data_IF_985110924645
#
_entry.id   IF_985110924645
#
_cell.length_a   1.000
_cell.length_b   1.000
_cell.length_c   1.000
_cell.angle_alpha   90.00
_cell.angle_beta   90.00
_cell.angle_gamma   90.00
#
_symmetry.space_group_name_H-M   'P 1'
#
loop_
_entity.id
_entity.type
_entity.pdbx_description
1 polymer ?
#
# COMPACT_ATOMS: atom_id res chain seq x y z
N UNK A 1 7.70 -6.94 6.54
CA UNK A 1 7.37 -7.16 8.16
C UNK A 1 6.30 -8.33 8.38
N UNK A 2 6.98 -8.42 9.83
CA UNK A 2 5.22 -9.52 10.14
C UNK A 2 4.57 -10.74 9.63
N UNK A 3 5.04 -10.64 8.57
CA UNK A 3 4.18 -11.51 7.10
C UNK A 3 4.11 -12.69 7.88
N UNK A 4 5.30 -13.30 8.32
CA UNK A 4 5.97 -14.84 8.62
C UNK A 4 5.15 -14.87 9.54
N UNK A 5 4.78 -14.18 10.87
CA UNK A 5 3.73 -14.33 12.30
C UNK A 5 2.46 -14.55 11.91
N UNK A 6 1.67 -13.07 10.58
CA UNK A 6 0.47 -13.58 10.30
C UNK A 6 0.36 -14.69 9.32
N UNK A 7 1.25 -15.33 8.16
CA UNK A 7 0.89 -16.70 7.70
C UNK A 7 0.77 -18.13 8.71
N UNK A 8 1.33 -17.92 9.62
CA UNK A 8 1.47 -18.99 10.65
C UNK A 8 -0.13 -19.17 11.46
N UNK A 9 -0.49 -17.66 11.14
CA UNK A 9 -2.11 -17.68 12.03
C UNK A 9 -2.85 -18.21 11.33
N UNK A 10 -4.53 -18.87 11.63
CA UNK A 10 -5.23 -19.75 11.04
C UNK A 10 -6.30 -18.65 9.96
N UNK A 11 -6.70 -19.67 9.11
CA UNK A 11 -7.62 -19.25 8.15
C UNK A 11 -8.32 -17.84 8.66
N UNK A 12 -8.99 -18.66 9.17
CA UNK A 12 -10.17 -17.73 10.08
C UNK A 12 -9.61 -16.43 10.54
N UNK A 13 -8.43 -16.43 10.85
CA UNK A 13 -8.16 -14.93 11.75
C UNK A 13 -7.65 -14.07 10.40
N UNK A 14 -6.84 -14.93 9.61
CA UNK A 14 -6.42 -14.17 8.33
C UNK A 14 -7.39 -13.43 7.66
N UNK A 15 -8.23 -13.85 7.62
CA UNK A 15 -10.20 -13.25 7.01
C UNK A 15 -10.74 -12.62 7.76
N UNK A 16 -10.47 -12.69 9.59
CA UNK A 16 -10.92 -11.30 9.93
C UNK A 16 -9.89 -10.16 10.40
N UNK A 17 -8.85 -9.99 9.34
CA UNK A 17 -8.08 -8.96 9.64
C UNK A 17 -7.85 -8.28 7.66
N UNK A 18 -7.90 -9.49 7.02
CA UNK A 18 -7.82 -9.11 5.88
C UNK A 18 -8.66 -9.91 4.25
N UNK A 19 -10.03 -9.71 3.89
CA UNK A 19 -10.70 -10.47 2.98
C UNK A 19 -9.68 -10.44 2.13
N UNK A 20 -9.96 -11.62 0.65
CA UNK A 20 -9.34 -11.55 0.00
C UNK A 20 -9.64 -10.47 -1.54
N UNK A 21 -10.25 -9.94 -1.17
CA UNK A 21 -10.81 -8.84 -1.86
C UNK A 21 -10.10 -7.25 -1.24
N UNK A 22 -9.91 -7.43 0.19
CA UNK A 22 -9.42 -6.54 0.71
C UNK A 22 -7.93 -6.04 0.05
N UNK A 23 -6.87 -7.15 0.00
CA UNK A 23 -6.01 -6.95 -0.67
C UNK A 23 -5.69 -6.37 -1.85
N UNK A 24 -6.85 -6.51 -3.26
CA UNK A 24 -6.68 -5.49 -4.31
C UNK A 24 -7.29 -4.03 -4.10
N UNK A 25 -8.00 -4.03 -3.18
CA UNK A 25 -8.24 -2.80 -2.84
C UNK A 25 -7.15 -2.26 -1.24
N UNK A 26 -6.29 -1.74 -1.33
CA UNK A 26 -5.29 -1.33 0.14
C UNK A 26 -4.69 -0.82 -0.51
N UNK A 27 -4.34 0.13 0.87
CA UNK A 27 -3.41 0.98 0.93
C UNK A 27 -2.00 0.69 2.35
N UNK A 28 -0.94 1.16 2.53
CA UNK A 28 -0.55 0.41 3.49
C UNK A 28 0.48 1.93 3.97
N UNK A 29 0.36 2.12 5.17
CA UNK A 29 1.01 3.51 6.07
C UNK A 29 1.78 2.82 6.82
N UNK A 30 3.17 2.95 6.56
CA UNK A 30 4.38 2.31 7.24
C UNK A 30 5.44 3.47 8.06
N UNK A 31 5.74 3.40 9.28
CA UNK A 31 7.44 4.03 9.24
C UNK A 31 8.53 3.38 9.06
N UNK A 32 8.23 2.61 8.00
CA UNK A 32 9.62 1.91 7.52
C UNK A 32 9.48 2.26 6.02
N UNK A 33 10.83 1.47 5.26
CA UNK A 33 10.58 1.48 3.99
C UNK A 33 9.46 1.24 3.39
N UNK A 34 8.75 1.11 2.16
CA UNK A 34 7.48 0.59 1.44
C UNK A 34 8.07 -0.44 0.84
N UNK A 35 9.75 -1.04 0.86
CA UNK A 35 9.97 -2.31 0.17
C UNK A 35 10.21 -3.09 1.40
N UNK A 36 10.03 -3.12 2.69
CA UNK A 36 9.58 -4.61 3.51
C UNK A 36 8.30 -4.33 4.10
N UNK A 37 7.76 -3.93 3.11
CA UNK A 37 6.23 -3.96 3.36
C UNK A 37 5.96 -5.08 1.90
N UNK A 38 6.97 -5.24 1.28
CA UNK A 38 6.75 -6.28 -0.31
C UNK A 38 5.44 -7.52 0.02
N UNK A 39 5.46 -8.39 0.99
CA UNK A 39 4.61 -9.23 0.86
C UNK A 39 3.49 -8.80 1.15
N UNK A 40 2.61 -7.53 1.61
CA UNK A 40 1.62 -6.35 1.75
C UNK A 40 1.59 -5.93 0.46
N UNK A 41 2.25 -5.79 -0.29
CA UNK A 41 2.12 -5.00 -1.51
C UNK A 41 1.37 -6.03 -2.96
N UNK A 42 0.46 -6.77 -2.87
CA UNK A 42 0.09 -7.05 -3.56
C UNK A 42 0.06 -6.69 -5.51
N UNK A 43 0.67 -4.94 -5.73
CA UNK A 43 0.81 -4.94 -7.14
C UNK A 43 1.25 -3.44 -7.39
N UNK A 44 1.56 -2.65 -8.14
CA UNK A 44 2.14 -1.12 -8.28
C UNK A 44 1.07 -0.30 -7.55
N UNK A 45 -0.19 -0.46 -7.99
CA UNK A 45 -1.33 0.19 -7.46
C UNK A 45 -1.43 0.53 -5.86
N UNK A 46 -1.15 -0.15 -5.15
CA UNK A 46 -1.00 -0.30 -3.96
C UNK A 46 0.49 0.30 -3.48
N UNK A 47 1.29 0.17 -3.89
CA UNK A 47 2.47 1.26 -3.67
C UNK A 47 2.47 2.31 -4.15
N UNK A 48 1.63 3.19 -5.09
CA UNK A 48 1.50 4.41 -5.42
C UNK A 48 0.43 5.29 -4.46
N UNK A 49 -0.29 4.45 -3.56
CA UNK A 49 -1.61 5.18 -2.90
C UNK A 49 -0.90 4.81 -1.28
N UNK A 50 0.34 4.35 -1.23
CA UNK A 50 0.55 3.58 -0.02
C UNK A 50 2.09 5.06 0.76
N UNK A 51 2.03 5.12 2.05
CA UNK A 51 3.00 6.18 2.52
C UNK A 51 4.31 5.56 3.12
N UNK A 52 5.13 5.79 3.16
CA UNK A 52 6.25 5.76 3.75
C UNK A 52 7.48 6.81 3.67
N UNK A 53 8.74 6.96 4.76
CA UNK A 53 9.12 7.83 4.69
C UNK A 53 10.54 7.92 3.67
N UNK A 54 10.36 6.99 3.08
CA UNK A 54 11.30 6.49 1.40
C UNK A 54 10.71 7.38 0.26
N UNK A 55 9.98 8.44 0.51
CA UNK A 55 8.57 8.55 -0.91
C UNK A 55 9.45 9.11 -1.69
N UNK A 56 10.92 9.56 -1.29
CA UNK A 56 11.71 10.79 -2.43
C UNK A 56 13.06 9.75 -2.40
N UNK A 57 13.47 8.61 -1.99
CA UNK A 57 14.64 7.93 -1.72
C UNK A 57 15.85 8.66 -0.78
N UNK A 58 15.39 9.25 -0.13
CA UNK A 58 16.27 10.67 0.37
C UNK A 58 16.48 10.32 1.42
N UNK A 59 17.57 10.46 2.67
CA UNK A 59 17.40 10.48 3.82
C UNK A 59 16.84 11.98 4.72
N UNK A 60 16.44 11.36 5.26
CA UNK A 60 15.68 13.16 6.12
C UNK A 60 16.50 13.47 7.12
N UNK A 61 16.69 14.47 7.05
CA UNK A 61 17.04 15.73 8.00
C UNK A 61 17.13 15.19 9.50
N UNK A 62 18.43 15.50 9.85
CA UNK A 62 18.04 15.78 11.55
C UNK A 62 17.75 17.09 12.35
N UNK A 63 17.23 16.80 12.87
CA UNK A 63 16.34 18.08 13.97
C UNK A 63 15.64 18.04 14.58
N UNK A 64 14.51 18.53 15.02
CA UNK A 64 12.93 18.46 15.63
C UNK A 64 12.53 17.67 15.27
N UNK A 65 12.06 16.66 15.87
CA UNK A 65 11.01 15.05 16.07
C UNK A 65 9.69 15.85 15.28
N UNK A 66 9.05 16.77 15.52
CA UNK A 66 8.13 17.39 14.13
C UNK A 66 8.10 17.80 13.06
N UNK A 67 9.80 18.29 12.60
CA UNK A 67 10.29 18.42 11.45
C UNK A 67 10.36 17.15 10.55
N UNK A 68 11.17 16.32 11.42
CA UNK A 68 11.39 14.71 10.92
C UNK A 68 10.23 14.05 10.22
N UNK A 69 9.15 13.89 11.75
CA UNK A 69 7.44 13.08 10.97
C UNK A 69 7.21 14.16 9.97
N UNK A 70 6.88 15.37 9.78
CA UNK A 70 6.61 15.93 8.51
C UNK A 70 7.72 15.69 7.17
N UNK A 71 8.80 16.13 7.38
CA UNK A 71 9.46 15.51 5.81
C UNK A 71 9.49 14.12 5.66
N UNK A 72 9.43 13.05 6.95
CA UNK A 72 8.58 11.85 6.06
C UNK A 72 7.47 11.48 5.85
N UNK A 73 6.63 12.69 5.77
CA UNK A 73 5.46 12.44 5.29
C UNK A 73 4.58 11.82 6.16
N UNK A 74 4.85 11.44 7.24
CA UNK A 74 4.37 10.72 8.23
C UNK A 74 3.24 12.00 9.29
N UNK A 75 3.49 12.68 9.47
CA UNK A 75 2.53 13.58 10.10
C UNK A 75 0.95 13.26 9.99
N UNK A 76 0.33 14.18 10.76
CA UNK A 76 -0.96 13.74 10.78
C UNK A 76 -1.73 14.55 9.28
N UNK A 77 -1.37 15.78 8.92
CA UNK A 77 -1.97 16.09 7.55
C UNK A 77 -1.39 15.43 6.30
N UNK A 78 0.20 14.56 6.37
CA UNK A 78 0.09 13.75 5.04
C UNK A 78 -0.73 12.32 5.01
N UNK A 79 -1.06 12.11 6.60
CA UNK A 79 -1.67 10.70 6.57
C UNK A 79 -2.90 11.01 6.09
N UNK A 80 -3.77 11.85 5.98
CA UNK A 80 -5.21 12.52 5.96
C UNK A 80 -5.11 12.53 4.09
N UNK A 81 -4.35 13.57 4.21
CA UNK A 81 -3.78 13.59 2.18
C UNK A 81 -3.81 12.72 1.57
N UNK A 82 -3.18 11.12 2.13
CA UNK A 82 -2.81 9.84 1.42
C UNK A 82 -4.35 9.16 1.46
N UNK A 83 -4.72 8.91 2.88
CA UNK A 83 -6.02 8.23 3.13
C UNK A 83 -7.11 9.08 2.17
N UNK A 84 -7.15 10.39 1.95
CA UNK A 84 -8.07 11.04 1.16
C UNK A 84 -8.46 10.60 -0.01
N UNK A 85 -7.42 10.80 -0.62
CA UNK A 85 -6.65 10.50 -1.85
C UNK A 85 -6.95 9.09 -2.45
N UNK A 86 -6.91 8.06 -1.46
CA UNK A 86 -7.21 6.80 -1.98
C UNK A 86 -8.50 6.35 -1.96
N UNK A 87 -9.33 6.96 -0.98
CA UNK A 87 -10.59 6.88 -1.14
C UNK A 87 -11.41 7.65 -2.19
N UNK A 88 -11.35 8.66 -2.42
CA UNK A 88 -12.17 9.70 -3.78
C UNK A 88 -11.24 8.82 -5.08
N UNK A 89 -9.91 8.15 -5.33
CA UNK A 89 -9.79 7.56 -6.47
C UNK A 89 -10.42 6.18 -6.95
N UNK A 90 -11.30 5.42 -5.47
CA UNK A 90 -10.91 4.19 -5.91
C UNK A 90 -11.99 3.37 -7.03
N UNK A 91 -12.36 4.34 -7.62
CA UNK A 91 -13.69 4.07 -8.75
C UNK A 91 -12.01 3.99 -10.05
N UNK A 92 -11.22 5.30 -9.88
CA UNK A 92 -10.37 5.40 -10.86
C UNK A 92 -9.24 3.77 -11.09
N UNK A 93 -8.72 3.19 -9.75
CA UNK A 93 -7.80 2.25 -9.46
C UNK A 93 -8.54 0.91 -9.79
N UNK A 94 -9.62 0.74 -9.14
CA UNK A 94 -11.09 -0.01 -9.84
C UNK A 94 -10.70 -1.07 -11.72
N UNK A 95 -10.97 0.69 -12.05
CA UNK A 95 -11.32 0.62 -13.53
C UNK A 95 -9.67 -0.13 -13.76
N UNK A 96 -8.60 0.73 -13.47
CA UNK A 96 -7.27 0.48 -13.82
C UNK A 96 -6.91 -1.35 -13.71
N UNK A 97 -7.10 -1.49 -12.27
CA UNK A 97 -7.24 -2.79 -12.20
C UNK A 97 -8.00 -3.99 -13.31
N UNK A 98 -8.91 -3.64 -13.55
CA UNK A 98 -10.50 -4.45 -14.34
C UNK A 98 -9.46 -4.57 -15.70
N UNK A 99 -8.69 -3.21 -15.92
CA UNK A 99 -8.41 -2.98 -17.29
C UNK A 99 -7.02 -4.13 -17.45
N UNK A 100 -5.88 -3.94 -16.35
CA UNK A 100 -5.19 -4.68 -16.25
C UNK A 100 -5.19 -6.34 -16.45
N UNK A 101 -6.62 -6.51 -15.54
CA UNK A 101 -6.66 -8.22 -15.44
C UNK A 101 -7.57 -8.63 -16.55
N UNK A 102 -8.22 -7.64 -17.63
CA UNK A 102 -9.19 -8.40 -18.68
C UNK A 102 -7.78 -8.11 -20.07
N UNK A 103 -7.07 -7.74 -20.29
CA UNK A 103 -5.84 -7.72 -21.09
C UNK A 103 -5.51 -9.01 -20.56
N UNK A 104 -4.45 -9.46 -19.51
CA UNK A 104 -4.06 -10.29 -19.16
C UNK A 104 -4.52 -11.58 -19.42
N UNK A 105 -6.35 -11.81 -19.56
CA UNK A 105 -6.95 -12.69 -20.08
C UNK A 105 -6.56 -13.19 -21.31
N UNK A 106 -6.44 -12.08 -22.23
CA UNK A 106 -6.63 -11.71 -23.52
C UNK A 106 -5.61 -12.78 -24.01
N UNK A 107 -4.01 -12.25 -23.50
CA UNK A 107 -3.18 -12.80 -23.65
C UNK A 107 -3.22 -14.15 -23.28
N UNK A 108 -3.42 -14.16 -22.05
CA UNK A 108 -3.58 -16.05 -22.43
C UNK A 108 -4.15 -16.89 -22.90
N UNK A 109 -5.35 -16.92 -23.71
CA UNK A 109 -6.42 -17.25 -24.53
C UNK A 109 -5.82 -17.19 -26.16
N UNK A 110 -4.83 -16.23 -26.38
CA UNK A 110 -4.42 -16.32 -27.72
C UNK A 110 -3.01 -17.26 -27.51
N UNK A 111 -2.62 -17.50 -26.36
CA UNK A 111 -1.60 -19.15 -26.25
C UNK A 111 -2.54 -20.59 -26.43
#
# INVERSE_FOLDING_TARGET
LSWGLFNLQSREYQLSIMKDDDWINSMIITNTSIRNMGHWVHHPIVREYSLSPDWDNSWRSGGNLEEVIDESHLSGYWQKKAIQTFCRDKRKRLNILKNIISNQFEIMQVE
#
